data_IF_778374450276
#
_entry.id   IF_778374450276
#
_cell.length_a   1.000
_cell.length_b   1.000
_cell.length_c   1.000
_cell.angle_alpha   90.00
_cell.angle_beta   90.00
_cell.angle_gamma   90.00
#
_symmetry.space_group_name_H-M   'P 1'
#
loop_
_entity.id
_entity.type
_entity.pdbx_description
1 polymer ?
#
# COMPACT_ATOMS: atom_id res chain seq x y z
N UNK A 1 -30.99 23.95 19.76
CA UNK A 1 -29.95 24.03 19.63
C UNK A 1 -28.91 22.29 20.30
N UNK A 2 -29.73 20.93 19.27
CA UNK A 2 -29.02 19.73 19.23
C UNK A 2 -28.90 19.26 17.92
N UNK A 3 -27.87 19.68 17.72
CA UNK A 3 -27.40 19.61 16.36
C UNK A 3 -25.74 19.11 15.76
N UNK A 4 -24.96 19.32 16.62
CA UNK A 4 -23.91 19.03 16.59
C UNK A 4 -23.00 18.07 16.99
N UNK A 5 -23.74 16.76 17.78
CA UNK A 5 -23.72 15.50 18.48
C UNK A 5 -23.80 14.63 17.58
N UNK A 6 -23.44 14.54 15.91
CA UNK A 6 -23.20 13.63 15.20
C UNK A 6 -21.62 13.59 15.03
N UNK A 7 -20.86 13.48 15.85
CA UNK A 7 -19.44 13.82 15.56
C UNK A 7 -18.71 12.61 15.96
N UNK A 8 -18.10 12.08 14.72
CA UNK A 8 -17.09 10.45 14.54
C UNK A 8 -16.67 10.42 15.84
N UNK A 9 -17.29 9.16 16.38
CA UNK A 9 -16.77 8.87 17.85
C UNK A 9 -15.24 8.53 17.54
N UNK A 10 -14.93 7.73 16.55
CA UNK A 10 -13.67 7.15 16.42
C UNK A 10 -12.46 8.01 16.70
N UNK A 11 -12.48 9.32 16.28
CA UNK A 11 -11.49 10.20 16.53
C UNK A 11 -11.68 11.21 17.99
N UNK A 12 -12.85 10.42 18.72
CA UNK A 12 -12.53 11.29 20.02
C UNK A 12 -12.15 10.29 20.61
N UNK A 13 -12.31 8.81 20.61
CA UNK A 13 -11.03 7.76 20.90
C UNK A 13 -10.08 7.47 20.88
N UNK A 14 -9.31 7.96 19.26
CA UNK A 14 -7.92 8.17 19.02
C UNK A 14 -7.53 9.22 20.53
N UNK A 15 -8.11 10.37 20.10
CA UNK A 15 -7.39 11.71 21.14
C UNK A 15 -7.22 11.66 22.40
N UNK A 16 -8.60 10.50 22.99
CA UNK A 16 -8.39 10.44 24.03
C UNK A 16 -7.39 9.10 24.86
N UNK A 17 -7.12 8.15 23.80
CA UNK A 17 -6.12 7.19 23.80
C UNK A 17 -4.90 7.65 23.86
N UNK A 18 -4.17 9.32 22.92
CA UNK A 18 -3.26 10.24 23.19
C UNK A 18 -3.32 11.01 23.90
N UNK A 19 -4.09 10.60 25.19
CA UNK A 19 -3.63 11.38 26.59
C UNK A 19 -4.39 13.08 26.14
N UNK A 20 -5.05 13.33 24.78
CA UNK A 20 -5.10 14.82 24.79
C UNK A 20 -6.47 15.17 24.56
N UNK A 21 -6.82 16.40 25.80
CA UNK A 21 -8.02 16.72 25.66
C UNK A 21 -8.64 17.52 24.95
N UNK A 22 -9.85 17.19 23.90
CA UNK A 22 -10.17 17.43 23.04
C UNK A 22 -11.49 18.53 22.97
N UNK A 23 -10.98 20.08 22.81
CA UNK A 23 -11.49 21.38 22.44
C UNK A 23 -12.81 20.77 21.45
N UNK A 24 -13.81 21.64 21.08
CA UNK A 24 -14.60 21.43 20.21
C UNK A 24 -14.08 21.73 18.28
N UNK A 25 -13.22 22.55 18.77
CA UNK A 25 -12.25 23.03 17.86
C UNK A 25 -11.31 22.17 17.18
N UNK A 26 -10.64 21.69 17.71
CA UNK A 26 -9.40 20.67 17.69
C UNK A 26 -9.87 19.10 17.02
N UNK A 27 -10.46 18.43 17.28
CA UNK A 27 -11.35 17.34 17.51
C UNK A 27 -11.34 17.76 15.70
N UNK A 28 -11.68 18.43 15.18
CA UNK A 28 -12.82 18.96 13.85
C UNK A 28 -11.17 19.47 12.61
N UNK A 29 -10.58 20.39 13.79
CA UNK A 29 -9.17 20.75 12.89
C UNK A 29 -8.37 19.60 12.77
N UNK A 30 -8.21 18.34 13.63
CA UNK A 30 -7.30 17.34 13.25
C UNK A 30 -7.87 16.32 12.66
N UNK A 31 -9.32 16.30 12.61
CA UNK A 31 -9.98 15.40 11.51
C UNK A 31 -10.24 16.08 10.43
N UNK A 32 -10.07 17.33 10.24
CA UNK A 32 -9.79 17.72 8.88
C UNK A 32 -8.16 17.56 8.26
N UNK A 33 -7.07 17.56 9.07
CA UNK A 33 -6.12 18.02 8.55
C UNK A 33 -5.48 16.55 8.42
N UNK A 34 -5.86 15.10 9.03
CA UNK A 34 -5.74 13.55 9.27
C UNK A 34 -6.38 13.39 7.75
N UNK A 35 -7.45 13.43 7.03
CA UNK A 35 -8.65 14.04 5.47
C UNK A 35 -7.48 14.38 4.41
N UNK A 36 -6.82 15.43 5.04
CA UNK A 36 -6.07 15.85 3.85
C UNK A 36 -5.03 15.22 3.57
N UNK A 37 -4.24 14.44 4.67
CA UNK A 37 -3.05 13.86 4.56
C UNK A 37 -3.29 12.72 3.72
N UNK A 38 -4.54 12.00 3.92
CA UNK A 38 -4.96 10.84 3.20
C UNK A 38 -4.72 11.10 2.11
N UNK A 39 -5.16 12.76 1.53
CA UNK A 39 -6.09 13.03 0.05
C UNK A 39 -4.49 13.18 -0.38
N UNK A 40 -3.88 13.90 -0.08
CA UNK A 40 -2.34 14.28 -0.38
C UNK A 40 -1.34 12.77 -0.93
N UNK A 41 -1.67 11.76 -0.08
CA UNK A 41 -0.66 11.02 -0.39
C UNK A 41 -1.34 10.14 -1.54
N UNK A 42 -2.67 9.51 -1.33
CA UNK A 42 -3.67 9.14 -2.31
C UNK A 42 -3.45 9.52 -3.66
N UNK A 43 -3.16 11.37 -3.97
CA UNK A 43 -2.95 11.83 -5.06
C UNK A 43 -1.89 11.42 -5.33
N UNK A 44 -0.59 11.23 -4.85
CA UNK A 44 0.65 11.02 -5.24
C UNK A 44 1.08 9.63 -5.98
N UNK A 45 -0.27 8.77 -5.08
CA UNK A 45 -0.06 7.48 -5.64
C UNK A 45 -0.88 8.06 -7.12
N UNK A 46 -1.41 8.53 -7.46
CA UNK A 46 -2.47 8.44 -8.80
C UNK A 46 -1.35 8.80 -9.46
N UNK A 47 -0.26 9.82 -9.17
CA UNK A 47 0.43 10.54 -10.08
C UNK A 47 1.72 9.24 -10.53
N UNK A 48 1.61 8.05 -10.06
CA UNK A 48 2.85 7.30 -9.67
C UNK A 48 2.35 6.29 -10.43
N UNK A 49 1.03 6.11 -10.90
CA UNK A 49 0.52 4.98 -11.28
C UNK A 49 0.33 5.51 -12.85
N UNK A 50 -0.06 7.21 -12.90
CA UNK A 50 -0.28 7.91 -14.45
C UNK A 50 1.37 7.68 -14.99
N UNK A 51 2.49 8.01 -14.33
CA UNK A 51 3.79 8.12 -14.72
C UNK A 51 4.05 6.10 -15.22
N UNK A 52 3.63 5.32 -14.52
CA UNK A 52 3.95 4.08 -15.17
C UNK A 52 3.42 3.58 -15.94
N UNK A 53 1.78 3.51 -15.95
CA UNK A 53 1.03 3.65 -17.11
C UNK A 53 1.75 4.10 -18.55
N UNK A 54 1.42 5.28 -18.46
CA UNK A 54 2.31 6.34 -19.84
C UNK A 54 4.00 5.92 -19.95
N UNK A 55 4.26 5.62 -18.99
CA UNK A 55 5.85 4.63 -18.97
C UNK A 55 5.73 3.76 -20.01
N UNK A 56 4.80 2.74 -20.17
CA UNK A 56 4.73 1.18 -20.76
C UNK A 56 3.53 1.66 -21.71
N UNK A 57 3.89 2.30 -23.09
CA UNK A 57 3.74 2.66 -24.33
C UNK A 57 3.31 1.45 -25.21
N UNK A 58 1.42 0.99 -24.81
CA UNK A 58 1.07 0.15 -25.01
C UNK A 58 -0.36 -0.06 -24.74
N UNK A 59 -0.79 0.89 -25.13
CA UNK A 59 -2.55 0.82 -25.73
C UNK A 59 -3.27 0.19 -24.33
N UNK A 60 -3.32 0.43 -23.04
CA UNK A 60 -4.15 0.13 -22.07
C UNK A 60 -4.87 1.12 -21.33
N UNK A 61 -5.57 1.70 -21.49
CA UNK A 61 -6.57 2.79 -20.87
C UNK A 61 -7.20 1.83 -20.19
N UNK A 62 -7.05 1.42 -19.49
CA UNK A 62 -7.99 0.60 -18.18
C UNK A 62 -8.66 2.17 -17.91
N UNK A 63 -9.95 2.17 -18.15
CA UNK A 63 -11.00 2.95 -17.46
C UNK A 63 -10.94 2.94 -15.81
N UNK A 64 -10.44 1.89 -15.29
CA UNK A 64 -10.28 1.49 -13.81
C UNK A 64 -9.05 2.25 -13.56
N UNK A 65 -9.27 3.28 -12.41
CA UNK A 65 -7.81 3.47 -11.75
C UNK A 65 -7.65 2.28 -10.68
N UNK A 66 -6.87 1.66 -10.05
CA UNK A 66 -6.95 0.87 -9.44
C UNK A 66 -5.43 1.31 -8.58
N UNK A 67 -5.81 1.43 -7.04
CA UNK A 67 -4.67 1.48 -6.00
C UNK A 67 -3.60 0.39 -5.78
N UNK A 68 -2.69 0.51 -6.29
CA UNK A 68 -2.19 -0.76 -6.22
C UNK A 68 -0.27 -0.32 -4.80
N UNK A 69 -0.04 -1.57 -4.60
CA UNK A 69 1.29 -1.21 -3.34
C UNK A 69 2.13 -0.53 -4.01
N UNK A 70 2.94 -1.09 -5.22
CA UNK A 70 3.74 -0.22 -6.19
C UNK A 70 3.90 1.11 -5.76
N UNK A 71 2.69 1.50 -6.49
CA UNK A 71 2.55 2.98 -6.81
C UNK A 71 2.12 3.54 -5.42
N UNK A 72 1.90 3.07 -4.30
CA UNK A 72 1.55 3.52 -3.24
C UNK A 72 2.59 3.39 -2.38
N UNK A 73 3.76 2.22 -2.24
CA UNK A 73 5.28 2.16 -1.45
C UNK A 73 6.11 3.35 -1.99
N UNK A 74 5.91 3.73 -3.56
CA UNK A 74 6.53 4.81 -3.69
C UNK A 74 6.14 6.09 -2.97
N UNK A 75 4.93 6.65 -3.40
CA UNK A 75 4.51 7.77 -2.61
C UNK A 75 4.58 7.66 -0.94
N UNK A 76 4.80 6.67 -0.27
CA UNK A 76 5.15 6.68 1.25
C UNK A 76 6.53 6.72 1.36
N UNK A 77 7.28 6.32 -0.07
CA UNK A 77 8.52 6.70 0.27
C UNK A 77 9.21 7.78 0.64
N UNK A 78 8.36 8.91 -0.41
CA UNK A 78 8.79 10.57 -0.25
C UNK A 78 8.56 10.95 1.41
N UNK A 79 7.78 10.57 2.03
CA UNK A 79 7.06 10.41 3.59
C UNK A 79 7.84 9.81 4.76
N UNK A 80 8.77 9.02 3.89
CA UNK A 80 9.75 8.06 4.69
C UNK A 80 9.08 7.26 5.34
N UNK A 81 8.47 6.59 4.84
CA UNK A 81 8.03 5.44 5.12
C UNK A 81 7.89 4.19 3.88
N UNK A 82 8.88 3.17 4.80
CA UNK A 82 9.41 1.96 3.87
C UNK A 82 8.29 1.00 4.08
N UNK A 83 7.54 0.79 2.95
CA UNK A 83 7.06 -0.22 2.74
C UNK A 83 7.22 -1.20 2.06
N UNK A 84 7.43 -2.74 2.71
CA UNK A 84 7.88 -4.01 1.98
C UNK A 84 7.14 -4.82 2.03
N UNK A 85 6.31 -5.00 1.33
CA UNK A 85 5.07 -6.09 1.13
C UNK A 85 5.95 -7.18 0.50
N UNK A 86 6.05 -8.56 0.83
CA UNK A 86 6.63 -9.50 -0.41
C UNK A 86 5.46 -9.74 -1.60
N UNK A 87 6.35 -10.17 -2.44
CA UNK A 87 4.54 -10.93 -3.48
C UNK A 87 4.22 -12.09 -2.95
N UNK A 88 4.79 -13.05 -2.05
CA UNK A 88 4.56 -14.32 -1.62
C UNK A 88 4.96 -14.15 -0.29
N UNK A 89 3.84 -15.06 0.34
CA UNK A 89 4.63 -15.52 1.51
C UNK A 89 4.65 -17.07 1.94
N UNK A 90 5.85 -17.66 2.07
CA UNK A 90 5.83 -19.05 1.76
C UNK A 90 6.24 -19.41 3.62
N UNK A 91 4.76 -19.73 3.95
CA UNK A 91 4.63 -20.16 5.26
C UNK A 91 5.12 -21.71 5.44
N UNK A 92 6.02 -22.33 5.46
CA UNK A 92 6.22 -23.32 5.73
C UNK A 92 7.77 -23.57 5.68
N UNK A 93 8.84 -24.55 6.48
CA UNK A 93 10.23 -24.77 5.69
C UNK A 93 9.70 -25.98 5.12
N UNK A 94 8.54 -26.52 4.55
CA UNK A 94 8.43 -27.78 3.26
C UNK A 94 8.40 -26.87 1.77
N UNK A 95 8.40 -25.90 1.51
CA UNK A 95 8.12 -25.19 0.50
C UNK A 95 9.87 -25.15 0.07
N UNK A 96 10.99 -25.01 0.85
CA UNK A 96 12.38 -24.54 0.37
C UNK A 96 12.80 -26.14 0.02
N UNK A 97 11.92 -27.54 0.24
CA UNK A 97 12.74 -28.40 -0.14
C UNK A 97 12.17 -29.30 -1.20
N UNK A 98 11.30 -28.39 -2.24
CA UNK A 98 11.57 -28.62 -3.85
C UNK A 98 12.32 -27.80 -4.83
N UNK A 99 13.25 -27.22 -4.58
CA UNK A 99 14.21 -26.49 -4.90
C UNK A 99 15.64 -26.64 -4.86
N UNK A 100 16.03 -28.44 -4.80
CA UNK A 100 17.63 -29.16 -4.18
C UNK A 100 18.21 -29.87 -5.55
N UNK A 101 18.05 -29.56 -6.49
CA UNK A 101 18.97 -30.31 -7.40
C UNK A 101 18.94 -29.70 -8.68
N UNK A 102 20.24 -28.86 -9.41
CA UNK A 102 20.94 -29.04 -10.54
C UNK A 102 21.53 -29.71 -10.75
N UNK A 103 21.24 -31.07 -11.41
CA UNK A 103 22.07 -32.10 -11.24
C UNK A 103 21.68 -32.48 -12.51
N UNK A 104 22.87 -32.68 -13.78
CA UNK A 104 23.42 -33.18 -14.67
C UNK A 104 22.26 -33.96 -15.41
N UNK A 105 22.31 -33.18 -17.06
CA UNK A 105 22.18 -34.07 -18.29
C UNK A 105 23.13 -35.27 -18.55
N UNK A 106 22.51 -36.74 -18.58
CA UNK A 106 23.45 -37.80 -19.17
C UNK A 106 23.16 -37.70 -20.87
N UNK A 107 24.02 -37.09 -21.87
CA UNK A 107 23.76 -37.63 -22.98
C UNK A 107 24.25 -39.21 -22.45
N UNK A 108 23.81 -40.30 -23.18
CA UNK A 108 24.58 -41.25 -23.23
C UNK A 108 24.54 -41.60 -25.41
N UNK A 109 25.23 -42.22 -26.03
CA UNK A 109 25.33 -42.10 -27.41
C UNK A 109 25.60 -43.27 -27.92
N UNK A 110 25.18 -43.52 -28.55
CA UNK A 110 25.18 -45.05 -29.92
C UNK A 110 25.07 -46.53 -29.68
N UNK A 111 24.31 -47.09 -30.53
CA UNK A 111 24.94 -48.01 -31.19
C UNK A 111 23.81 -49.02 -31.79
N UNK A 112 24.16 -48.90 -33.50
CA UNK A 112 23.76 -49.86 -34.48
C UNK A 112 22.27 -50.32 -34.57
#
# INVERSE_FOLDING_TARGET
>A
RRLHDRRSPHVRHCLDSMGCLPGIGSIRMVALVAQKFVLDVAHDAKLFHEHRVNGQAGNVTSDNLTLTMEDLAASLREYGVNLSKPEYFCDSASTLQTVGTPSAVPGKAIKK
#
